data_IF_253835871542
#
_entry.id   IF_253835871542
#
_cell.length_a   1.000
_cell.length_b   1.000
_cell.length_c   1.000
_cell.angle_alpha   90.00
_cell.angle_beta   90.00
_cell.angle_gamma   90.00
#
_symmetry.space_group_name_H-M   'P 1'
#
loop_
_entity.id
_entity.type
_entity.pdbx_description
1 polymer ?
#
# COMPACT_ATOMS: atom_id res chain seq x y z
N UNK A 1 -13.09 11.15 -6.81
CA UNK A 1 -12.80 11.29 -5.92
C UNK A 1 -11.98 12.29 -5.20
N UNK A 2 -12.09 12.87 -3.83
CA UNK A 2 -11.18 13.74 -3.68
C UNK A 2 -10.88 14.01 -2.38
N UNK A 3 -9.74 13.33 -1.72
CA UNK A 3 -9.28 12.98 -0.75
C UNK A 3 -7.49 13.66 -0.99
N UNK A 4 -7.31 14.66 -0.66
CA UNK A 4 -5.80 15.48 -0.54
C UNK A 4 -4.78 14.37 -0.16
N UNK A 5 -5.31 13.67 1.03
CA UNK A 5 -4.16 13.34 1.83
C UNK A 5 -4.47 11.92 2.63
N UNK A 6 -3.34 11.14 2.78
CA UNK A 6 -3.47 9.84 4.17
C UNK A 6 -3.45 10.65 5.68
N UNK A 7 -4.26 10.70 6.30
CA UNK A 7 -4.30 11.01 7.27
C UNK A 7 -3.40 10.44 8.79
N UNK A 8 -3.88 9.09 8.33
CA UNK A 8 -3.29 8.12 8.97
C UNK A 8 -3.58 6.84 8.41
N UNK A 9 -2.49 5.67 8.41
CA UNK A 9 -2.58 4.38 7.79
C UNK A 9 -1.61 2.84 8.81
N UNK A 10 -2.59 2.47 8.97
CA UNK A 10 -2.00 1.26 10.14
C UNK A 10 -1.62 0.14 9.10
N UNK A 11 -0.52 -0.79 8.94
CA UNK A 11 -0.53 -2.04 8.23
C UNK A 11 -0.07 -2.60 9.21
N UNK A 12 -1.41 -4.08 9.10
CA UNK A 12 -1.48 -4.96 9.84
C UNK A 12 -1.00 -6.05 9.32
N UNK A 13 -0.80 -6.20 7.96
CA UNK A 13 0.03 -7.57 7.57
C UNK A 13 0.27 -7.17 5.82
N UNK A 14 2.11 -7.70 5.91
CA UNK A 14 2.65 -7.17 4.66
C UNK A 14 1.66 -8.29 3.50
N UNK A 15 2.12 -7.77 2.13
CA UNK A 15 1.24 -8.02 0.65
C UNK A 15 2.29 -8.80 -0.06
N UNK A 16 2.26 -10.51 0.58
CA UNK A 16 3.29 -11.52 -0.08
C UNK A 16 3.11 -10.96 -1.83
N UNK A 17 3.50 -10.96 -2.68
CA UNK A 17 3.32 -11.20 -4.15
C UNK A 17 4.12 -12.33 -4.65
N UNK A 18 3.51 -13.44 -4.99
CA UNK A 18 4.56 -14.53 -5.45
C UNK A 18 4.97 -14.54 -6.81
N UNK A 19 5.94 -15.18 -7.53
CA UNK A 19 6.67 -15.09 -8.26
C UNK A 19 6.03 -15.49 -9.35
N UNK A 20 4.78 -16.12 -9.50
CA UNK A 20 3.79 -16.74 -10.16
C UNK A 20 2.42 -16.38 -10.02
N UNK A 21 1.23 -16.08 -10.56
CA UNK A 21 0.51 -15.87 -10.21
C UNK A 21 -0.29 -14.76 -10.38
N UNK A 22 -1.66 -14.12 -9.49
CA UNK A 22 -2.04 -13.01 -9.89
C UNK A 22 -1.96 -12.48 -7.56
N UNK A 23 -2.30 -11.36 -7.38
CA UNK A 23 -3.41 -10.65 -6.64
C UNK A 23 -4.43 -10.18 -6.66
N UNK A 24 -5.49 -10.26 -6.51
CA UNK A 24 -6.31 -9.54 -6.16
C UNK A 24 -6.60 -8.29 -5.33
N UNK A 25 -6.42 -7.35 -5.67
CA UNK A 25 -6.59 -5.90 -4.30
C UNK A 25 -8.07 -5.55 -4.99
N UNK A 26 -8.27 -5.48 -3.34
CA UNK A 26 -9.61 -4.38 -3.23
C UNK A 26 -9.68 -3.48 -1.82
N UNK A 27 -9.91 -1.94 -2.47
CA UNK A 27 -9.38 -0.96 -1.52
C UNK A 27 -11.56 -0.54 -1.18
N UNK A 28 -11.66 -0.71 -0.24
CA UNK A 28 -13.29 -0.25 -0.11
C UNK A 28 -12.90 1.03 0.47
N UNK A 29 -13.67 2.80 0.42
CA UNK A 29 -13.51 3.71 0.42
C UNK A 29 -14.75 4.43 1.44
N UNK A 30 -15.43 3.98 2.53
CA UNK A 30 -16.14 4.62 3.31
C UNK A 30 -16.92 5.83 2.93
N UNK A 31 -18.36 5.96 3.22
CA UNK A 31 -18.69 7.72 3.23
C UNK A 31 -17.87 8.54 3.68
N UNK A 32 -18.19 9.82 3.67
CA UNK A 32 -17.43 10.96 3.79
C UNK A 32 -18.20 10.76 5.68
N UNK A 33 -17.60 11.31 6.97
CA UNK A 33 -17.71 11.56 8.04
C UNK A 33 -18.06 13.17 7.93
N UNK A 34 -18.55 13.33 9.07
CA UNK A 34 -18.96 15.35 9.79
C UNK A 34 -17.85 15.92 9.62
N UNK A 35 -16.58 15.35 9.74
CA UNK A 35 -15.21 16.25 9.91
C UNK A 35 -15.04 15.73 8.42
N UNK A 36 -15.46 15.44 7.75
CA UNK A 36 -14.82 15.32 6.20
C UNK A 36 -14.03 14.32 6.26
N UNK A 37 -13.39 13.09 6.87
CA UNK A 37 -13.00 11.97 6.42
C UNK A 37 -13.40 10.64 6.18
N UNK A 38 -12.67 9.93 5.92
CA UNK A 38 -13.49 8.63 5.04
C UNK A 38 -12.25 7.56 5.65
N UNK A 39 -13.09 6.39 6.05
CA UNK A 39 -12.03 5.20 6.34
C UNK A 39 -11.92 4.32 5.22
N UNK A 40 -10.60 3.99 4.92
CA UNK A 40 -10.32 3.00 4.31
C UNK A 40 -9.69 1.84 4.66
N UNK A 41 -10.16 0.05 3.95
CA UNK A 41 -9.67 -1.08 4.13
C UNK A 41 -8.49 -1.34 3.00
N UNK A 42 -7.44 -1.71 3.19
CA UNK A 42 -6.97 -2.37 2.37
C UNK A 42 -7.14 -3.96 2.11
N UNK A 43 -7.37 -4.96 1.27
CA UNK A 43 -7.35 -6.12 1.39
C UNK A 43 -6.97 -6.54 0.23
N UNK A 44 -6.24 -8.01 0.28
CA UNK A 44 -6.03 -8.84 -0.68
C UNK A 44 -6.64 -10.29 -0.70
N UNK A 45 -6.25 -11.32 -2.06
CA UNK A 45 -6.72 -12.50 -1.67
C UNK A 45 -5.79 -13.05 -3.15
N UNK A 46 -5.23 -14.04 -3.27
CA UNK A 46 -4.68 -14.63 -4.49
C UNK A 46 -6.14 -15.05 -5.38
N UNK A 47 -5.57 -14.16 -6.75
CA UNK A 47 -6.07 -14.08 -7.92
C UNK A 47 -6.57 -16.04 -7.87
N UNK A 48 -7.57 -15.66 -8.58
CA UNK A 48 -8.10 -17.01 -8.56
C UNK A 48 -7.63 -17.77 -10.17
N UNK A 49 -6.55 -19.08 -9.59
CA UNK A 49 -6.22 -19.80 -10.25
C UNK A 49 -6.82 -21.05 -10.83
N UNK A 50 -7.89 -21.14 -9.97
CA UNK A 50 -8.19 -23.07 -10.23
C UNK A 50 -9.78 -23.08 -9.73
N UNK A 51 -10.41 -22.17 -9.69
CA UNK A 51 -11.84 -22.01 -9.22
C UNK A 51 -12.26 -21.89 -7.83
N UNK A 52 -11.08 -21.78 -6.84
CA UNK A 52 -11.38 -21.53 -5.47
C UNK A 52 -10.55 -20.29 -4.87
N UNK A 53 -11.34 -19.03 -4.77
CA UNK A 53 -10.99 -17.47 -4.55
C UNK A 53 -10.23 -17.88 -3.15
N UNK A 54 -9.45 -17.80 -2.48
CA UNK A 54 -8.76 -17.34 -1.36
C UNK A 54 -9.59 -16.35 -0.69
N UNK A 55 -9.26 -16.48 0.87
CA UNK A 55 -9.96 -15.48 1.95
C UNK A 55 -9.30 -14.23 2.14
N UNK A 56 -10.24 -12.84 1.59
CA UNK A 56 -9.52 -11.60 1.86
C UNK A 56 -9.15 -11.56 3.25
N UNK A 57 -7.52 -11.08 3.09
CA UNK A 57 -6.52 -10.36 4.17
C UNK A 57 -6.62 -9.10 4.09
N UNK A 58 -6.77 -8.21 5.22
CA UNK A 58 -6.93 -7.21 5.39
C UNK A 58 -4.95 -6.79 5.61
N UNK A 59 -4.62 -5.87 4.83
CA UNK A 59 -3.42 -5.28 4.60
C UNK A 59 -2.86 -4.46 5.19
N UNK A 60 -4.35 -3.01 5.24
CA UNK A 60 -3.80 -1.79 6.09
C UNK A 60 -5.13 -0.83 6.14
N UNK A 61 -5.67 -1.01 7.23
CA UNK A 61 -6.58 0.14 7.79
C UNK A 61 -6.03 1.85 7.51
N UNK A 62 -7.01 2.97 7.21
CA UNK A 62 -6.27 3.71 6.78
C UNK A 62 -7.36 5.36 6.61
N UNK A 63 -7.22 6.55 7.21
CA UNK A 63 -8.27 7.50 7.05
C UNK A 63 -7.63 8.50 6.06
N UNK A 64 -8.50 8.82 5.39
CA UNK A 64 -8.30 10.01 4.09
C UNK A 64 -9.25 11.45 4.83
N UNK A 65 -8.38 12.29 4.47
CA UNK A 65 -8.97 13.53 5.07
C UNK A 65 -8.86 14.49 3.45
N UNK A 66 -9.87 15.88 3.88
CA UNK A 66 -9.67 16.72 2.09
C UNK A 66 -8.85 17.59 2.21
N UNK A 67 -8.19 17.90 3.33
CA UNK A 67 -7.08 18.76 3.92
C UNK A 67 -5.56 18.25 4.01
N UNK A 68 -5.09 17.91 3.13
CA UNK A 68 -3.69 17.47 3.65
C UNK A 68 -3.15 18.87 4.48
N UNK A 69 -2.51 18.38 5.68
CA UNK A 69 -2.31 19.34 7.23
C UNK A 69 -0.86 18.94 6.40
N UNK A 70 -0.09 19.71 5.86
CA UNK A 70 1.29 20.35 5.08
C UNK A 70 1.87 19.10 4.91
N UNK A 71 2.25 18.65 4.12
CA UNK A 71 3.06 17.55 3.65
C UNK A 71 4.50 17.44 3.78
N UNK A 72 5.01 17.96 5.26
CA UNK A 72 6.17 18.13 6.13
C UNK A 72 6.22 16.71 6.32
N UNK A 73 5.76 16.08 6.32
CA UNK A 73 6.23 14.30 6.43
C UNK A 73 6.28 13.32 5.52
N UNK A 74 6.56 13.45 3.97
CA UNK A 74 7.33 12.82 2.93
C UNK A 74 7.53 11.48 4.19
N UNK A 75 7.32 10.27 4.61
CA UNK A 75 7.54 9.33 4.96
C UNK A 75 8.49 9.10 4.00
N UNK A 76 9.68 9.14 3.83
CA UNK A 76 11.03 8.47 3.47
C UNK A 76 11.03 7.47 3.34
N UNK A 77 10.54 6.41 3.09
CA UNK A 77 10.48 5.00 3.25
C UNK A 77 11.43 5.00 2.06
N UNK A 78 13.20 4.90 3.19
CA UNK A 78 14.39 4.46 2.52
C UNK A 78 15.14 5.59 1.78
N UNK A 79 13.79 6.84 1.03
CA UNK A 79 14.62 7.69 0.41
C UNK A 79 15.29 8.77 1.00
N UNK A 80 15.92 8.71 2.66
CA UNK A 80 16.82 9.78 2.77
C UNK A 80 17.99 9.87 2.02
N UNK A 81 18.23 10.53 1.02
CA UNK A 81 18.81 10.34 -0.24
C UNK A 81 18.73 9.94 -2.08
N UNK A 82 19.08 10.12 -2.84
CA UNK A 82 18.90 9.51 -3.87
C UNK A 82 18.36 8.15 -3.82
N UNK A 83 17.92 7.52 -4.45
CA UNK A 83 17.48 5.83 -4.50
C UNK A 83 17.75 6.08 -6.46
N UNK A 84 18.38 4.99 -6.88
CA UNK A 84 19.39 3.67 -5.77
C UNK A 84 20.09 4.72 -5.10
N UNK A 85 20.70 4.15 -4.13
CA UNK A 85 21.48 5.24 -3.25
C UNK A 85 22.90 5.15 -4.22
N UNK A 86 23.81 6.06 -3.78
CA UNK A 86 24.73 6.68 -5.16
C UNK A 86 25.46 5.51 -4.58
N UNK A 87 26.79 5.11 -5.26
CA UNK A 87 27.49 4.54 -5.19
C UNK A 87 27.14 2.86 -4.99
N UNK A 88 25.69 2.36 -5.42
CA UNK A 88 24.78 1.22 -5.62
C UNK A 88 25.59 0.42 -7.06
N UNK A 89 26.71 -0.34 -7.36
CA UNK A 89 26.92 -1.05 -8.06
C UNK A 89 26.16 -2.37 -8.31
N UNK A 90 26.15 -2.56 -9.75
CA UNK A 90 25.44 -4.00 -10.36
C UNK A 90 26.49 -5.17 -9.77
N UNK A 91 25.77 -5.89 -8.82
CA UNK A 91 26.36 -7.35 -8.27
C UNK A 91 25.93 -8.22 -9.70
N UNK A 92 27.31 -8.86 -9.67
CA UNK A 92 26.81 -9.90 -10.82
C UNK A 92 26.62 -11.46 -10.05
N UNK A 93 25.36 -12.20 -10.84
CA UNK A 93 24.68 -12.73 -11.01
C UNK A 93 24.95 -14.20 -10.84
N UNK A 94 25.79 -14.26 -11.95
CA UNK A 94 26.33 -15.43 -13.09
C UNK A 94 27.32 -16.36 -11.97
N UNK A 95 26.41 -17.22 -11.73
CA UNK A 95 27.53 -17.99 -10.72
C UNK A 95 26.98 -18.42 -9.36
N UNK A 96 25.90 -17.68 -8.81
CA UNK A 96 24.70 -18.36 -7.92
C UNK A 96 24.03 -19.34 -8.16
#
# INVERSE_FOLDING_TARGET
>A
VGAGAVEECVLEAPLVVSERGGVAVHVSVGARDEGGRRAVVVRSRPQDVDGEAGEWLVHARAVLSETGTDAGAHVEIGTQGVWPPVGVGRVDVDGL
#
